data_IF_727707499428
#
_entry.id   IF_727707499428
#
_cell.length_a   1.000
_cell.length_b   1.000
_cell.length_c   1.000
_cell.angle_alpha   90.00
_cell.angle_beta   90.00
_cell.angle_gamma   90.00
#
_symmetry.space_group_name_H-M   'P 1'
#
loop_
_entity.id
_entity.type
_entity.pdbx_description
1 polymer ?
#
# COMPACT_ATOMS: atom_id res chain seq x y z
N UNK A 1 -39.91 61.66 -21.71
CA UNK A 1 -39.36 60.68 -22.50
C UNK A 1 -37.76 61.17 -23.14
N UNK A 2 -37.13 60.58 -22.84
CA UNK A 2 -35.64 60.85 -23.13
C UNK A 2 -35.77 61.82 -24.84
N UNK A 3 -35.00 62.61 -25.03
CA UNK A 3 -34.38 63.12 -26.45
C UNK A 3 -33.55 62.45 -27.17
N UNK A 4 -33.57 61.91 -28.61
CA UNK A 4 -33.41 61.02 -29.22
C UNK A 4 -31.73 61.31 -29.31
N UNK A 5 -31.36 62.30 -29.12
CA UNK A 5 -29.77 62.68 -28.93
C UNK A 5 -29.14 62.04 -27.73
N UNK A 6 -30.36 61.97 -26.28
CA UNK A 6 -29.50 61.48 -25.34
C UNK A 6 -29.53 59.76 -25.33
N UNK A 7 -30.54 59.21 -26.26
CA UNK A 7 -30.35 57.78 -27.01
C UNK A 7 -28.53 58.11 -27.28
N UNK A 8 -28.44 57.94 -28.21
CA UNK A 8 -27.41 58.47 -29.14
C UNK A 8 -25.93 58.42 -28.60
N UNK A 9 -26.09 59.58 -27.57
CA UNK A 9 -24.76 59.68 -26.39
C UNK A 9 -24.86 58.54 -25.88
N UNK A 10 -25.35 58.17 -25.07
CA UNK A 10 -25.64 56.42 -24.60
C UNK A 10 -25.08 55.45 -25.16
N UNK A 11 -25.31 55.11 -26.48
CA UNK A 11 -25.26 54.59 -27.65
C UNK A 11 -23.77 54.41 -27.66
N UNK A 12 -23.26 55.68 -28.19
CA UNK A 12 -22.08 56.06 -28.66
C UNK A 12 -20.88 55.99 -26.87
N UNK A 13 -21.71 56.14 -25.79
CA UNK A 13 -20.88 55.93 -24.39
C UNK A 13 -20.70 54.51 -24.31
N UNK A 14 -21.94 53.97 -24.57
CA UNK A 14 -21.64 52.30 -24.67
C UNK A 14 -20.58 51.71 -25.51
N UNK A 15 -20.46 51.96 -27.05
CA UNK A 15 -19.53 51.85 -28.19
C UNK A 15 -18.40 52.49 -27.62
N UNK A 16 -17.96 53.26 -26.72
CA UNK A 16 -16.30 53.75 -26.74
C UNK A 16 -16.29 53.13 -25.03
N UNK A 17 -17.48 52.60 -24.21
CA UNK A 17 -17.02 51.09 -23.21
C UNK A 17 -16.07 50.44 -23.69
N UNK A 18 -14.89 49.58 -23.39
CA UNK A 18 -14.37 48.50 -23.61
C UNK A 18 -14.87 47.53 -22.82
N UNK A 19 -15.56 47.22 -23.59
CA UNK A 19 -16.52 45.58 -23.41
C UNK A 19 -15.59 44.58 -23.21
N UNK A 20 -14.84 44.04 -22.74
CA UNK A 20 -14.14 43.17 -22.61
C UNK A 20 -15.04 41.87 -22.94
N UNK A 21 -15.16 41.08 -24.37
CA UNK A 21 -15.69 40.32 -24.95
C UNK A 21 -14.99 38.70 -23.67
N UNK A 22 -15.27 37.78 -23.96
CA UNK A 22 -14.98 36.74 -22.96
C UNK A 22 -13.12 36.10 -23.30
N UNK A 23 -12.99 36.53 -24.19
CA UNK A 23 -12.11 35.88 -25.06
C UNK A 23 -10.54 37.15 -24.64
N UNK A 24 -11.07 38.34 -23.76
CA UNK A 24 -10.09 39.23 -23.63
C UNK A 24 -8.89 39.01 -22.92
N UNK A 25 -7.38 38.80 -23.29
CA UNK A 25 -6.28 38.66 -22.55
C UNK A 25 -5.75 39.45 -22.09
N UNK A 26 -5.92 40.02 -20.77
CA UNK A 26 -5.10 41.04 -20.24
C UNK A 26 -4.04 40.24 -19.18
N UNK A 27 -3.26 41.36 -18.37
CA UNK A 27 -2.04 40.82 -17.77
C UNK A 27 -1.24 39.80 -18.73
N UNK A 28 -0.50 39.16 -17.75
CA UNK A 28 0.35 37.99 -17.91
C UNK A 28 -0.17 36.78 -18.20
N UNK A 29 -1.38 36.82 -19.37
CA UNK A 29 -1.91 36.19 -19.82
C UNK A 29 -1.02 34.81 -20.43
N UNK A 30 -0.13 35.78 -21.25
CA UNK A 30 0.45 34.72 -21.97
C UNK A 30 1.65 33.60 -21.81
N UNK A 31 2.14 33.88 -20.77
CA UNK A 31 3.13 33.05 -19.94
C UNK A 31 2.01 32.43 -18.77
N UNK A 32 0.93 32.91 -18.52
CA UNK A 32 0.29 31.62 -17.79
C UNK A 32 -0.41 30.49 -18.39
N UNK A 33 -0.57 30.99 -19.75
CA UNK A 33 -1.01 30.00 -20.42
C UNK A 33 0.22 28.81 -21.06
N UNK A 34 1.25 29.28 -21.55
CA UNK A 34 2.61 28.82 -21.46
C UNK A 34 2.91 27.73 -20.53
N UNK A 35 3.07 28.42 -19.48
CA UNK A 35 3.12 27.57 -17.91
C UNK A 35 2.08 26.37 -17.65
N UNK A 36 0.62 26.76 -18.17
CA UNK A 36 -0.24 25.89 -18.22
C UNK A 36 -0.24 24.39 -18.75
N UNK A 37 0.56 25.06 -20.35
CA UNK A 37 0.90 24.05 -21.70
C UNK A 37 1.86 23.15 -21.37
N UNK A 38 2.81 23.49 -20.59
CA UNK A 38 4.10 23.20 -20.15
C UNK A 38 3.66 22.48 -19.11
N UNK A 39 2.98 22.45 -18.32
CA UNK A 39 2.60 21.47 -16.84
C UNK A 39 1.36 19.96 -17.79
N UNK A 40 0.60 20.40 -18.26
CA UNK A 40 0.00 20.17 -19.12
C UNK A 40 0.83 18.60 -19.90
N UNK A 41 1.55 19.42 -21.05
CA UNK A 41 2.41 18.52 -21.84
C UNK A 41 3.49 17.82 -20.98
N UNK A 42 3.94 18.11 -19.98
CA UNK A 42 4.90 17.65 -18.66
C UNK A 42 3.96 16.13 -18.34
N UNK A 43 2.62 16.55 -17.98
CA UNK A 43 1.83 15.50 -17.45
C UNK A 43 1.77 14.58 -18.57
N UNK A 44 0.99 15.17 -19.88
CA UNK A 44 0.57 13.95 -20.40
C UNK A 44 2.37 12.79 -21.03
N UNK A 45 3.49 13.73 -20.76
CA UNK A 45 4.46 12.84 -20.88
C UNK A 45 4.85 11.38 -19.66
N UNK A 46 4.55 12.02 -18.61
CA UNK A 46 4.34 11.66 -17.65
C UNK A 46 3.54 10.09 -17.83
N UNK A 47 2.05 10.51 -17.83
CA UNK A 47 1.04 10.18 -18.32
C UNK A 47 1.65 8.49 -18.92
N UNK A 48 2.02 8.79 -20.37
CA UNK A 48 2.71 7.92 -21.19
C UNK A 48 3.04 7.43 -20.91
N UNK A 49 4.60 7.67 -20.35
CA UNK A 49 5.73 6.81 -19.51
C UNK A 49 5.47 6.28 -18.21
N UNK A 50 3.74 5.75 -17.95
CA UNK A 50 3.47 5.34 -16.75
C UNK A 50 4.15 6.24 -15.31
N UNK A 51 4.38 7.22 -15.27
CA UNK A 51 5.83 7.84 -14.53
C UNK A 51 4.92 8.42 -13.24
N UNK A 52 3.39 8.20 -13.03
CA UNK A 52 2.54 8.91 -12.29
C UNK A 52 2.64 8.38 -11.31
N UNK A 53 2.87 8.88 -10.29
CA UNK A 53 2.80 8.52 -8.63
C UNK A 53 1.39 7.74 -8.40
N UNK A 54 0.04 7.85 -9.12
CA UNK A 54 -1.22 8.04 -9.21
C UNK A 54 -1.41 6.36 -9.44
N UNK A 55 -0.73 6.03 -10.70
CA UNK A 55 -0.37 4.43 -11.61
C UNK A 55 0.58 4.00 -10.83
N UNK A 56 1.50 4.44 -10.31
CA UNK A 56 2.30 3.18 -9.37
C UNK A 56 1.65 3.20 -8.24
N UNK A 57 0.56 3.70 -7.15
CA UNK A 57 0.35 2.89 -6.51
C UNK A 57 -0.50 2.44 -6.78
N UNK A 58 -1.45 2.82 -7.62
CA UNK A 58 -2.95 1.84 -8.01
C UNK A 58 -1.82 0.58 -8.31
N UNK A 59 -0.96 0.02 -9.06
CA UNK A 59 -0.45 -1.01 -9.30
C UNK A 59 -0.06 -2.08 -7.92
N UNK A 60 1.02 -1.07 -7.24
CA UNK A 60 0.65 -1.81 -5.81
C UNK A 60 0.04 -1.88 -5.14
N UNK A 61 -1.07 -1.20 -5.19
CA UNK A 61 -2.34 -1.66 -4.48
C UNK A 61 -3.08 -3.00 -4.68
N UNK A 62 -2.92 -3.35 -6.18
CA UNK A 62 -3.30 -4.06 -6.69
C UNK A 62 -2.97 -5.18 -6.89
N UNK A 63 -1.63 -5.34 -6.56
CA UNK A 63 -0.49 -6.52 -5.92
C UNK A 63 -0.87 -6.91 -5.00
N UNK A 64 -0.92 -5.83 -3.78
CA UNK A 64 -0.86 -6.00 -2.81
C UNK A 64 -1.97 -6.53 -1.92
N UNK A 65 -3.46 -5.64 -2.23
CA UNK A 65 -4.70 -6.19 -1.80
C UNK A 65 -5.25 -7.16 -2.74
N UNK A 66 -4.82 -7.73 -3.56
CA UNK A 66 -5.20 -9.27 -4.49
C UNK A 66 -5.46 -10.49 -3.60
N UNK A 67 -6.87 -10.57 -3.80
CA UNK A 67 -7.82 -11.73 -2.79
C UNK A 67 -6.66 -13.11 -2.70
N UNK A 68 -6.74 -13.56 -2.10
CA UNK A 68 -6.23 -14.95 -2.15
C UNK A 68 -6.99 -16.04 -1.30
N UNK A 69 -7.22 -17.29 -1.73
CA UNK A 69 -7.50 -18.42 -1.08
C UNK A 69 -7.22 -18.65 0.48
N UNK A 70 -7.83 -19.05 1.46
CA UNK A 70 -7.14 -19.78 2.17
C UNK A 70 -7.52 -21.05 2.31
N UNK A 71 -6.72 -21.68 3.47
CA UNK A 71 -6.58 -23.37 3.48
C UNK A 71 -8.15 -23.55 4.00
N UNK A 72 -8.55 -24.89 3.83
CA UNK A 72 -10.12 -24.98 4.66
C UNK A 72 -10.05 -25.41 5.82
N UNK A 73 -10.69 -24.64 6.41
CA UNK A 73 -10.81 -25.00 7.78
C UNK A 73 -10.37 -26.62 8.25
N UNK A 74 -9.41 -26.80 8.80
CA UNK A 74 -9.09 -28.13 9.62
C UNK A 74 -8.82 -28.26 10.54
N UNK A 75 -9.18 -29.23 11.38
CA UNK A 75 -8.47 -29.81 13.30
C UNK A 75 -6.91 -29.45 13.00
N UNK A 76 -6.52 -29.25 12.12
CA UNK A 76 -4.72 -29.20 11.82
C UNK A 76 -4.31 -28.34 11.60
N UNK A 77 -3.09 -27.70 11.13
CA UNK A 77 -2.45 -26.68 10.75
C UNK A 77 -1.18 -27.57 9.96
N UNK A 78 -0.97 -27.25 8.66
CA UNK A 78 -0.13 -28.04 7.73
C UNK A 78 0.62 -26.91 7.08
N UNK A 79 1.68 -27.58 7.08
CA UNK A 79 3.00 -26.90 6.38
C UNK A 79 2.66 -26.54 4.56
N UNK A 80 2.73 -25.89 3.89
CA UNK A 80 2.68 -25.02 2.67
C UNK A 80 1.16 -24.66 2.28
N UNK A 81 0.60 -24.61 3.40
CA UNK A 81 -1.25 -23.93 3.08
C UNK A 81 -0.96 -22.69 3.41
N UNK A 82 -2.35 -21.87 3.38
CA UNK A 82 -1.89 -20.01 3.23
C UNK A 82 -3.37 -20.20 4.98
N UNK A 83 -2.73 -19.65 5.85
CA UNK A 83 -3.59 -19.50 6.99
C UNK A 83 -3.41 -17.26 7.03
N UNK A 84 -3.88 -17.30 7.79
CA UNK A 84 -3.70 -15.56 8.45
C UNK A 84 -3.71 -15.92 9.53
N UNK A 85 -3.07 -15.00 10.34
CA UNK A 85 -2.42 -14.71 12.00
C UNK A 85 -3.21 -13.62 12.29
N UNK A 86 -4.14 -14.26 13.61
CA UNK A 86 -5.33 -13.69 14.12
C UNK A 86 -4.93 -13.61 15.59
N UNK A 87 -4.73 -11.98 16.04
CA UNK A 87 -4.48 -11.67 17.49
C UNK A 87 -5.99 -12.74 18.48
N UNK A 88 -5.51 -13.36 19.39
CA UNK A 88 -6.45 -13.84 20.57
C UNK A 88 -7.57 -12.78 21.39
N UNK A 89 -6.20 -11.93 22.08
CA UNK A 89 -6.74 -10.54 22.85
C UNK A 89 -6.45 -9.76 21.92
N UNK A 90 -7.51 -8.71 21.64
CA UNK A 90 -7.39 -7.21 20.91
C UNK A 90 -6.94 -6.63 22.15
N UNK A 91 -6.05 -5.38 22.88
CA UNK A 91 -6.09 -4.80 23.62
C UNK A 91 -7.28 -3.35 23.78
N UNK A 92 -7.80 -3.37 22.86
CA UNK A 92 -8.86 -2.29 22.59
C UNK A 92 -10.49 -3.24 22.95
N UNK A 93 -11.03 -2.26 24.13
CA UNK A 93 -12.32 -2.90 24.77
C UNK A 93 -13.44 -3.06 22.89
N UNK A 94 -12.91 -2.65 21.59
CA UNK A 94 -13.43 -2.70 20.41
C UNK A 94 -13.03 -4.13 19.83
N UNK A 95 -14.28 -4.98 19.98
CA UNK A 95 -14.71 -6.50 19.16
C UNK A 95 -13.77 -6.55 17.91
N UNK A 96 -12.97 -5.73 17.67
CA UNK A 96 -12.48 -6.11 15.81
C UNK A 96 -11.44 -7.22 16.10
N UNK A 97 -10.93 -7.84 15.64
CA UNK A 97 -10.22 -9.05 15.14
C UNK A 97 -8.83 -8.72 14.54
N UNK A 98 -8.09 -8.66 15.26
CA UNK A 98 -6.94 -8.18 14.77
C UNK A 98 -6.16 -9.03 13.69
N UNK A 99 -5.31 -9.00 12.41
CA UNK A 99 -4.41 -9.61 11.74
C UNK A 99 -3.64 -9.18 11.72
N UNK A 100 -2.45 -10.43 11.43
CA UNK A 100 -1.03 -9.37 11.01
C UNK A 100 -1.12 -9.11 9.48
N UNK A 101 -0.63 -7.77 9.42
CA UNK A 101 -0.23 -7.31 7.86
C UNK A 101 1.04 -7.01 7.89
N UNK A 102 1.71 -7.10 6.43
CA UNK A 102 2.73 -6.22 5.83
C UNK A 102 2.33 -4.82 5.40
N UNK A 103 3.40 -3.90 5.90
CA UNK A 103 3.55 -2.87 5.42
C UNK A 103 4.69 -2.82 4.34
N UNK A 104 4.33 -1.79 3.49
CA UNK A 104 5.76 -1.44 2.62
C UNK A 104 6.15 -0.21 2.86
N UNK A 105 7.22 -0.33 2.88
CA UNK A 105 7.97 1.03 2.85
C UNK A 105 8.58 1.72 1.50
N UNK A 106 8.07 3.31 1.96
CA UNK A 106 7.94 3.80 0.49
C UNK A 106 9.41 4.49 0.11
N UNK A 107 10.27 3.69 0.65
CA UNK A 107 11.99 4.39 0.51
C UNK A 107 12.10 3.91 -1.50
N UNK A 108 11.51 3.19 -1.72
CA UNK A 108 11.75 2.19 -3.25
C UNK A 108 10.63 2.26 -3.83
N UNK A 109 9.44 2.94 -4.02
CA UNK A 109 8.40 2.73 -4.54
C UNK A 109 8.20 3.13 -6.18
N UNK A 110 9.54 3.77 -6.92
CA UNK A 110 9.94 3.74 -8.29
C UNK A 110 10.02 2.54 -9.03
N UNK A 111 10.62 1.40 -8.66
CA UNK A 111 10.76 0.03 -9.10
C UNK A 111 9.85 -0.85 -8.59
N UNK A 112 9.60 -0.68 -7.32
CA UNK A 112 9.16 -1.67 -6.66
C UNK A 112 7.38 -1.73 -6.47
N UNK A 113 6.96 -2.97 -6.79
CA UNK A 113 5.37 -3.23 -7.21
C UNK A 113 4.70 -4.29 -5.86
N UNK A 114 5.94 -5.07 -5.08
CA UNK A 114 5.44 -5.52 -4.43
C UNK A 114 6.63 -5.95 -2.81
N UNK A 115 6.11 -7.00 -1.91
CA UNK A 115 7.18 -6.81 -0.91
C UNK A 115 8.57 -7.26 -0.69
N UNK A 116 9.36 -6.25 0.15
CA UNK A 116 10.55 -6.82 -0.29
C UNK A 116 11.58 -7.27 1.19
N UNK A 117 12.79 -7.26 1.83
CA UNK A 117 13.20 -7.13 2.46
C UNK A 117 13.20 -6.35 3.23
N UNK A 118 13.24 -5.84 3.97
CA UNK A 118 13.15 -4.86 5.76
C UNK A 118 11.65 -3.73 5.42
N UNK A 119 10.37 -4.80 4.96
CA UNK A 119 9.77 -4.60 4.74
C UNK A 119 8.78 -4.79 6.42
N UNK A 120 8.02 -3.78 7.31
CA UNK A 120 7.50 -4.17 8.48
C UNK A 120 6.26 -4.64 8.68
N UNK A 121 5.72 -5.11 9.92
CA UNK A 121 4.63 -5.39 9.74
C UNK A 121 3.69 -4.77 10.63
N UNK A 122 1.87 -4.81 10.18
CA UNK A 122 1.37 -4.27 11.39
C UNK A 122 0.36 -4.75 11.81
N UNK A 123 -0.45 -4.35 13.22
CA UNK A 123 -2.04 -5.03 12.98
C UNK A 123 -2.51 -4.50 12.33
N UNK A 124 -4.09 -4.79 11.62
CA UNK A 124 -4.86 -4.56 10.56
C UNK A 124 -5.89 -5.41 11.11
N UNK A 125 -7.01 -4.43 11.06
CA UNK A 125 -8.55 -5.17 11.40
C UNK A 125 -9.06 -5.67 10.12
N UNK A 126 -8.67 -5.77 9.22
CA UNK A 126 -8.73 -6.06 7.51
C UNK A 126 -9.40 -7.74 7.44
N UNK A 127 -10.28 -8.10 7.48
CA UNK A 127 -10.17 -10.01 7.67
C UNK A 127 -10.33 -10.24 6.25
N UNK A 128 -10.61 -9.56 5.37
CA UNK A 128 -10.32 -9.92 3.76
C UNK A 128 -9.30 -10.55 3.46
N UNK A 129 -9.09 -11.57 2.92
CA UNK A 129 -7.67 -12.85 2.60
C UNK A 129 -7.11 -12.05 1.34
N UNK A 130 -5.71 -11.34 1.53
CA UNK A 130 -5.45 -10.43 0.51
C UNK A 130 -3.85 -10.87 0.71
N UNK A 131 -2.80 -11.07 -0.39
CA UNK A 131 -1.33 -11.71 -0.31
C UNK A 131 -0.79 -10.81 0.87
N UNK A 132 -0.95 -9.74 1.37
CA UNK A 132 -1.06 -8.62 2.37
C UNK A 132 -0.86 -9.39 4.00
N UNK A 133 -2.02 -10.03 3.75
CA UNK A 133 -2.37 -10.98 5.28
C UNK A 133 -2.32 -12.76 5.38
N UNK A 134 -2.23 -13.08 4.17
CA UNK A 134 -1.70 -14.33 4.05
C UNK A 134 -0.39 -14.88 3.97
N UNK A 135 -0.25 -15.80 4.88
CA UNK A 135 1.23 -16.65 5.13
C UNK A 135 0.81 -17.98 4.78
N UNK A 136 2.40 -18.51 4.80
CA UNK A 136 2.22 -19.91 4.29
C UNK A 136 3.27 -20.02 5.64
N UNK A 137 2.94 -21.28 6.24
CA UNK A 137 4.47 -21.69 6.82
C UNK A 137 5.03 -22.98 6.20
N UNK A 138 6.15 -23.15 7.15
CA UNK A 138 7.35 -23.81 6.08
C UNK A 138 8.27 -24.54 6.82
N UNK A 139 8.72 -25.54 7.26
CA UNK A 139 9.30 -26.18 8.31
C UNK A 139 10.87 -25.50 7.62
N UNK A 140 11.78 -25.26 9.05
CA UNK A 140 13.26 -25.10 8.57
C UNK A 140 13.87 -26.38 7.92
N UNK A 141 13.40 -27.07 8.22
CA UNK A 141 14.36 -28.33 7.68
C UNK A 141 13.69 -29.08 6.29
N UNK A 142 14.23 -29.20 5.38
CA UNK A 142 13.82 -29.11 3.88
C UNK A 142 12.86 -30.70 3.90
N UNK A 143 11.69 -31.12 3.69
CA UNK A 143 10.87 -32.29 3.13
C UNK A 143 9.63 -32.35 3.79
N UNK A 144 9.12 -31.30 5.03
CA UNK A 144 8.05 -31.65 5.37
C UNK A 144 6.71 -30.97 4.85
N UNK A 145 6.71 -30.65 3.53
CA UNK A 145 5.40 -29.95 2.70
C UNK A 145 4.32 -30.80 2.82
N UNK A 146 3.67 -30.46 3.24
CA UNK A 146 1.81 -31.15 3.46
C UNK A 146 1.61 -31.66 4.57
N UNK A 147 3.07 -31.96 5.75
CA UNK A 147 2.95 -32.57 7.22
C UNK A 147 2.03 -31.38 7.84
N UNK A 148 1.63 -31.98 9.15
CA UNK A 148 0.72 -31.16 9.90
C UNK A 148 2.01 -30.76 10.75
N UNK A 149 1.35 -29.69 11.11
CA UNK A 149 2.34 -29.15 12.27
C UNK A 149 1.95 -29.13 13.65
N UNK A 150 2.99 -29.72 14.29
CA UNK A 150 3.34 -29.93 15.87
C UNK A 150 3.67 -29.01 16.96
N UNK A 151 2.80 -29.22 18.05
CA UNK A 151 3.39 -28.03 19.38
C UNK A 151 4.78 -28.35 19.77
N UNK A 152 5.67 -27.56 19.72
CA UNK A 152 6.78 -27.45 20.14
C UNK A 152 7.82 -27.56 19.41
N UNK A 153 7.72 -27.59 17.59
CA UNK A 153 7.81 -27.79 16.71
C UNK A 153 8.64 -26.30 16.09
N UNK A 154 10.03 -26.22 15.47
CA UNK A 154 10.31 -25.20 14.86
C UNK A 154 10.04 -24.93 13.77
N UNK A 155 9.06 -23.98 12.88
CA UNK A 155 8.58 -23.15 11.88
C UNK A 155 9.21 -22.28 11.59
N UNK A 156 9.10 -21.56 10.29
CA UNK A 156 9.23 -20.21 9.63
C UNK A 156 7.87 -19.89 8.95
N UNK A 157 7.61 -18.47 9.35
CA UNK A 157 6.50 -18.24 8.57
C UNK A 157 7.10 -17.39 7.25
N UNK A 158 6.04 -17.49 6.30
CA UNK A 158 6.32 -16.94 4.69
C UNK A 158 5.43 -16.80 4.61
N UNK A 159 6.13 -15.41 3.67
CA UNK A 159 4.68 -14.86 2.79
C UNK A 159 4.07 -14.80 1.48
N UNK A 160 2.72 -15.19 0.93
CA UNK A 160 2.28 -15.95 0.13
C UNK A 160 2.94 -15.81 -1.20
N UNK A 161 3.52 -14.08 -1.37
CA UNK A 161 3.89 -13.70 -2.84
C UNK A 161 4.78 -12.61 -2.56
N UNK A 162 6.15 -12.73 -2.76
CA UNK A 162 7.18 -11.85 -3.32
C UNK A 162 7.10 -11.43 -4.41
N UNK A 163 7.49 -10.18 -4.76
CA UNK A 163 7.72 -9.55 -5.90
C UNK A 163 9.14 -10.23 -6.78
N UNK A 164 10.02 -10.58 -6.49
CA UNK A 164 11.42 -11.28 -6.95
C UNK A 164 11.24 -12.74 -7.32
N UNK A 165 10.00 -13.59 -6.93
CA UNK A 165 9.76 -14.80 -6.50
C UNK A 165 10.56 -15.32 -5.80
N UNK A 166 10.92 -14.67 -4.63
CA UNK A 166 12.07 -15.55 -3.79
C UNK A 166 11.30 -14.81 -2.27
N UNK A 167 11.49 -16.23 -1.80
CA UNK A 167 10.30 -16.34 -0.32
C UNK A 167 10.71 -15.11 0.51
N UNK A 168 9.65 -14.39 0.86
CA UNK A 168 10.57 -13.73 2.40
C UNK A 168 9.88 -14.39 3.34
N UNK A 169 10.21 -14.30 4.35
CA UNK A 169 10.33 -14.78 5.91
C UNK A 169 10.39 -14.04 7.00
N UNK A 170 9.03 -14.01 7.98
CA UNK A 170 9.01 -13.02 9.09
C UNK A 170 10.24 -13.49 9.90
N UNK A 171 11.02 -12.35 10.50
CA UNK A 171 12.10 -11.98 11.02
C UNK A 171 11.57 -11.12 12.15
N UNK A 172 12.44 -11.54 13.68
CA UNK A 172 12.01 -10.21 14.42
C UNK A 172 13.62 -10.25 14.29
N UNK A 173 13.27 -8.88 14.53
CA UNK A 173 14.89 -7.93 14.60
C UNK A 173 15.27 -7.35 16.08
N UNK A 174 16.01 -7.57 16.56
CA UNK A 174 16.49 -6.67 17.89
C UNK A 174 16.07 -5.16 17.50
N UNK A 175 15.93 -4.55 18.95
CA UNK A 175 15.75 -2.84 19.35
C UNK A 175 15.83 -2.01 18.10
N UNK A 176 14.94 -1.76 17.26
CA UNK A 176 15.15 -0.28 15.96
C UNK A 176 14.77 0.36 16.41
N UNK A 177 15.24 1.73 15.60
CA UNK A 177 14.85 3.36 15.78
C UNK A 177 13.09 3.48 16.04
N UNK A 178 12.25 2.35 15.16
CA UNK A 178 11.34 2.48 14.49
C UNK A 178 10.34 2.01 15.73
N UNK A 179 10.52 1.35 16.76
CA UNK A 179 9.60 0.89 17.65
C UNK A 179 10.19 1.78 19.75
N UNK A 180 10.79 2.82 19.01
CA UNK A 180 11.08 3.65 20.07
C UNK A 180 11.90 2.83 21.52
N UNK A 181 12.66 2.22 21.10
CA UNK A 181 13.54 1.07 21.78
C UNK A 181 12.53 0.28 22.88
N UNK A 182 11.01 -0.25 23.09
CA UNK A 182 10.12 -0.60 23.89
C UNK A 182 10.22 -2.19 23.64
N UNK A 183 10.07 -2.74 22.29
CA UNK A 183 10.24 -4.27 21.48
C UNK A 183 10.74 -4.00 20.49
N UNK A 184 10.83 -5.64 20.39
CA UNK A 184 11.40 -5.64 18.97
C UNK A 184 10.34 -5.77 17.98
N UNK A 185 11.18 -5.09 16.90
CA UNK A 185 10.93 -4.99 15.41
C UNK A 185 10.35 -6.08 15.08
N UNK A 186 9.19 -6.33 13.82
CA UNK A 186 9.06 -7.71 12.95
C UNK A 186 9.31 -6.88 11.46
N UNK A 187 10.30 -7.92 11.05
CA UNK A 187 10.84 -7.49 9.47
C UNK A 187 10.28 -8.61 8.44
N UNK A 188 10.34 -8.31 7.42
CA UNK A 188 10.50 -9.44 6.14
C UNK A 188 12.10 -9.59 6.17
N UNK A 189 12.20 -11.26 5.91
CA UNK A 189 13.78 -11.16 5.75
C UNK A 189 13.84 -12.05 3.81
N UNK A 190 14.96 -11.70 3.50
CA UNK A 190 15.09 -13.46 2.35
C UNK A 190 15.73 -14.65 2.88
N UNK A 191 16.33 -14.09 4.18
CA UNK A 191 17.48 -15.02 4.70
C UNK A 191 16.71 -15.76 5.79
N UNK A 192 16.92 -16.96 5.57
CA UNK A 192 16.35 -17.82 7.37
C UNK A 192 17.20 -18.01 8.01
N UNK A 193 17.31 -16.63 8.96
CA UNK A 193 17.96 -16.77 10.04
C UNK A 193 17.51 -17.56 11.58
N UNK A 194 18.42 -17.12 12.53
CA UNK A 194 18.02 -17.94 13.74
C UNK A 194 16.39 -17.20 14.31
N UNK A 195 16.72 -15.40 13.83
CA UNK A 195 15.52 -14.88 14.04
C UNK A 195 14.23 -15.20 13.15
N UNK A 196 14.42 -16.02 12.24
CA UNK A 196 13.42 -16.50 11.59
C UNK A 196 12.42 -17.60 12.24
N UNK A 197 13.41 -18.41 13.30
CA UNK A 197 12.80 -19.90 14.01
C UNK A 197 11.52 -19.26 15.08
N UNK A 198 10.31 -19.32 14.48
CA UNK A 198 8.74 -19.18 15.75
C UNK A 198 8.97 -21.24 16.13
N UNK A 199 8.05 -21.10 17.14
CA UNK A 199 7.87 -22.49 17.55
C UNK A 199 6.36 -22.01 18.16
N UNK A 200 5.49 -22.87 18.32
CA UNK A 200 4.08 -23.29 18.63
C UNK A 200 3.97 -23.53 19.79
N UNK A 201 3.07 -23.12 20.61
CA UNK A 201 3.15 -22.97 22.35
C UNK A 201 1.70 -23.29 22.65
N UNK A 202 1.28 -24.62 23.40
CA UNK A 202 -0.14 -24.07 23.63
C UNK A 202 0.19 -23.37 24.80
N UNK A 203 -0.78 -22.50 24.76
CA UNK A 203 -1.53 -21.16 25.60
C UNK A 203 -2.54 -22.36 26.84
N UNK A 204 -1.77 -23.00 27.77
CA UNK A 204 -2.64 -24.00 28.63
C UNK A 204 -4.03 -22.46 28.73
N UNK A 205 -5.18 -22.58 29.01
CA UNK A 205 -5.88 -22.06 29.47
C UNK A 205 -6.73 -23.00 30.69
#
# INVERSE_FOLDING_TARGET
MASRREQQERDEMLQNRIIYSLPTRMGNWNEQLALREYETAMAKYKMQHCRLVVQNVKKVFHSVLKPTSLAVEAPSVQFGLNYQLKALASPSKDTTSLYLSCLLNETDNDVIQHFQQGCCFSASPLRIPCVRNTFRLRSPIHDEVDQRVRYGQDLLIEIYESGDGEPLFLRSENLSTDTFGEHRAIRMSKFPDIYCRFFSMSTKK
#
